data_IF_679973265082
#
_entry.id   IF_679973265082
#
_cell.length_a   1.000
_cell.length_b   1.000
_cell.length_c   1.000
_cell.angle_alpha   90.00
_cell.angle_beta   90.00
_cell.angle_gamma   90.00
#
_symmetry.space_group_name_H-M   'P 1'
#
loop_
_entity.id
_entity.type
_entity.pdbx_description
1 polymer ?
#
# COMPACT_ATOMS: atom_id res chain seq x y z
N UNK A 1 8.28 55.54 -1.09
CA UNK A 1 7.04 54.66 -1.52
C UNK A 1 7.07 53.17 -0.68
N UNK A 2 7.17 52.34 -0.16
CA UNK A 2 7.65 51.08 -0.01
C UNK A 2 6.24 50.20 0.53
N UNK A 3 6.59 49.04 -0.83
CA UNK A 3 4.83 48.55 -1.14
C UNK A 3 5.33 46.93 0.04
N UNK A 4 4.65 46.51 1.20
CA UNK A 4 4.62 45.78 1.54
C UNK A 4 3.88 44.69 0.71
N UNK A 5 5.04 42.96 0.81
CA UNK A 5 3.92 41.96 0.35
C UNK A 5 2.53 41.75 1.60
N UNK A 6 1.77 41.40 0.81
CA UNK A 6 0.50 41.03 1.36
C UNK A 6 -0.13 39.39 1.63
N UNK A 7 0.76 39.27 2.85
CA UNK A 7 0.62 37.67 3.74
C UNK A 7 -0.66 37.48 3.10
N UNK A 8 -1.36 36.17 2.59
CA UNK A 8 -2.18 35.92 2.61
C UNK A 8 -2.52 35.13 3.81
N UNK A 9 -2.69 34.95 4.97
CA UNK A 9 -3.28 34.21 5.91
C UNK A 9 -4.73 33.28 5.58
N UNK A 10 -4.73 32.62 4.35
CA UNK A 10 -5.95 31.77 4.33
C UNK A 10 -6.15 30.55 5.74
N UNK A 11 -7.17 31.18 6.45
CA UNK A 11 -7.23 30.15 7.57
C UNK A 11 -8.07 29.22 6.96
N UNK A 12 -8.11 27.86 7.83
CA UNK A 12 -8.58 26.68 7.37
C UNK A 12 -10.03 26.60 6.81
N UNK A 13 -10.59 27.33 7.77
CA UNK A 13 -11.99 27.87 7.93
C UNK A 13 -12.47 28.64 6.55
N UNK A 14 -11.79 29.35 5.75
CA UNK A 14 -11.77 29.91 4.74
C UNK A 14 -11.72 29.17 3.56
N UNK A 15 -11.16 27.76 3.71
CA UNK A 15 -10.81 26.68 2.78
C UNK A 15 -11.69 26.15 2.96
N UNK A 16 -12.29 25.39 3.59
CA UNK A 16 -13.61 24.63 4.09
C UNK A 16 -14.28 25.23 3.12
N UNK A 17 -14.96 26.58 3.71
CA UNK A 17 -16.01 27.46 3.06
C UNK A 17 -16.05 27.85 1.43
N UNK A 18 -15.17 26.81 0.61
CA UNK A 18 -14.92 26.82 -1.00
C UNK A 18 -15.92 25.93 -1.44
N UNK A 19 -17.05 26.19 -2.52
CA UNK A 19 -17.86 25.46 -2.91
C UNK A 19 -16.86 24.19 -3.44
N UNK A 20 -17.41 22.92 -2.94
CA UNK A 20 -16.21 21.59 -3.29
C UNK A 20 -16.87 22.09 -5.08
N UNK A 21 -15.48 21.62 -5.49
CA UNK A 21 -15.72 21.23 -7.60
C UNK A 21 -16.26 19.53 -7.02
N UNK A 22 -17.20 19.73 -7.70
CA UNK A 22 -17.57 17.83 -8.21
C UNK A 22 -16.39 17.14 -8.35
N UNK A 23 -15.85 16.74 -7.26
CA UNK A 23 -14.80 15.41 -7.06
C UNK A 23 -15.10 14.49 -7.91
N UNK A 24 -14.36 13.87 -8.88
CA UNK A 24 -14.65 12.25 -9.52
C UNK A 24 -15.24 11.57 -8.38
N UNK A 25 -16.10 10.69 -8.32
CA UNK A 25 -16.75 10.05 -7.18
C UNK A 25 -15.64 8.47 -7.11
N UNK A 26 -14.65 8.98 -7.17
CA UNK A 26 -13.42 7.74 -6.50
C UNK A 26 -12.16 8.56 -6.00
N UNK A 27 -12.35 8.38 -5.03
CA UNK A 27 -11.03 8.24 -4.42
C UNK A 27 -11.10 6.67 -3.92
N UNK A 28 -11.35 6.03 -4.13
CA UNK A 28 -11.48 4.71 -3.44
C UNK A 28 -11.25 3.37 -4.58
N UNK A 29 -11.37 3.73 -6.20
CA UNK A 29 -10.94 2.93 -6.85
C UNK A 29 -9.61 2.76 -7.55
N UNK A 30 -8.82 4.24 -7.06
CA UNK A 30 -7.54 4.24 -7.36
C UNK A 30 -6.94 4.03 -5.93
N UNK A 31 -7.16 3.46 -4.61
CA UNK A 31 -6.89 3.05 -3.37
C UNK A 31 -5.84 1.86 -3.91
N UNK A 32 -4.67 1.89 -3.53
CA UNK A 32 -3.38 1.06 -3.65
C UNK A 32 -4.12 -0.74 -3.77
N UNK A 33 -5.51 -0.82 -3.03
CA UNK A 33 -6.32 -2.20 -3.47
C UNK A 33 -5.89 -3.18 -4.76
N UNK A 34 -5.03 -3.45 -5.75
CA UNK A 34 -4.85 -3.76 -6.45
C UNK A 34 -4.74 -5.35 -6.10
N UNK A 35 -5.75 -6.50 -6.73
CA UNK A 35 -5.84 -7.69 -5.84
C UNK A 35 -4.92 -8.22 -5.93
N UNK A 36 -3.62 -8.18 -7.13
CA UNK A 36 -2.50 -8.61 -7.13
C UNK A 36 -1.31 -7.96 -6.17
N UNK A 37 -1.79 -7.56 -5.14
CA UNK A 37 -0.64 -6.86 -4.29
C UNK A 37 -0.37 -7.78 -2.89
N UNK A 38 1.04 -7.87 -2.87
CA UNK A 38 1.65 -8.23 -1.89
C UNK A 38 2.49 -7.85 -0.54
N UNK A 39 2.78 -7.60 0.54
CA UNK A 39 3.49 -7.39 1.09
C UNK A 39 5.18 -8.11 1.56
N UNK A 40 6.10 -7.73 1.98
CA UNK A 40 6.71 -7.90 2.46
C UNK A 40 7.21 -7.55 3.78
N UNK A 41 8.07 -8.34 4.71
CA UNK A 41 8.72 -7.37 5.59
C UNK A 41 10.17 -7.56 6.10
N UNK A 42 11.00 -7.15 5.67
CA UNK A 42 12.28 -7.40 6.05
C UNK A 42 13.53 -6.91 8.18
N UNK A 43 13.55 -7.95 8.03
CA UNK A 43 14.28 -7.30 9.35
C UNK A 43 15.52 -6.71 9.35
N UNK A 44 15.72 -6.15 10.82
CA UNK A 44 16.91 -4.46 10.54
C UNK A 44 18.11 -5.08 10.04
N UNK A 45 18.37 -4.16 8.93
CA UNK A 45 19.77 -4.32 8.08
C UNK A 45 20.94 -5.09 8.87
N UNK A 46 21.43 -6.33 8.64
CA UNK A 46 22.74 -7.02 8.93
C UNK A 46 23.84 -6.27 8.34
N UNK A 47 24.87 -5.91 8.68
CA UNK A 47 26.27 -5.72 7.79
C UNK A 47 26.64 -6.71 7.03
N UNK A 48 26.38 -7.75 6.48
CA UNK A 48 26.33 -8.04 5.17
C UNK A 48 25.66 -8.09 4.22
N UNK A 49 25.78 -8.26 3.15
CA UNK A 49 25.50 -7.92 1.58
C UNK A 49 23.55 -8.15 1.34
N UNK A 50 22.83 -7.92 2.08
CA UNK A 50 21.62 -8.43 2.40
C UNK A 50 20.31 -7.79 2.32
N UNK A 51 19.36 -8.36 1.10
CA UNK A 51 18.41 -7.82 1.18
C UNK A 51 17.78 -6.63 1.92
N UNK A 52 17.67 -5.46 2.38
CA UNK A 52 17.60 -3.99 3.29
C UNK A 52 16.29 -3.53 2.96
N UNK A 53 15.72 -3.07 4.34
CA UNK A 53 14.30 -2.16 4.04
C UNK A 53 15.14 -0.84 3.31
N UNK A 54 16.33 -0.42 2.98
CA UNK A 54 16.41 1.00 3.22
C UNK A 54 17.08 0.97 1.87
N UNK A 55 17.05 -0.27 1.05
CA UNK A 55 17.64 -0.12 -0.43
C UNK A 55 16.92 0.54 -1.30
N UNK A 56 17.45 1.02 -2.48
CA UNK A 56 16.40 1.96 -3.37
C UNK A 56 15.31 1.00 -4.08
N UNK A 57 14.36 1.12 -4.28
CA UNK A 57 12.97 0.47 -5.14
C UNK A 57 13.36 -0.12 -6.21
N UNK A 58 14.34 0.28 -6.66
CA UNK A 58 14.22 -0.16 -8.20
C UNK A 58 15.93 -1.27 -8.18
N UNK A 59 16.70 -1.28 -6.93
CA UNK A 59 17.24 -1.95 -6.82
C UNK A 59 16.82 -3.52 -6.22
N UNK A 60 15.97 -2.95 -5.44
CA UNK A 60 14.89 -3.88 -4.61
C UNK A 60 14.11 -4.45 -5.82
N UNK A 61 13.25 -4.15 -6.50
CA UNK A 61 12.78 -4.52 -7.46
C UNK A 61 13.66 -5.77 -8.71
N UNK A 62 14.62 -5.80 -8.60
CA UNK A 62 15.56 -6.45 -9.29
C UNK A 62 15.64 -7.41 -8.55
N UNK A 63 16.18 -7.24 -6.97
CA UNK A 63 16.58 -8.17 -6.46
C UNK A 63 15.45 -9.33 -6.09
N UNK A 64 14.07 -8.69 -5.78
CA UNK A 64 12.67 -9.79 -6.12
C UNK A 64 11.98 -9.87 -7.22
N UNK A 65 12.68 -9.75 -8.19
CA UNK A 65 12.68 -10.16 -9.61
C UNK A 65 13.65 -11.34 -9.94
N UNK A 66 14.83 -11.22 -9.64
CA UNK A 66 15.50 -12.65 -9.84
C UNK A 66 15.49 -13.21 -8.41
N UNK A 67 14.67 -13.10 -7.26
CA UNK A 67 14.58 -14.12 -6.31
C UNK A 67 13.37 -15.16 -6.69
N UNK A 68 12.27 -14.49 -7.66
CA UNK A 68 11.11 -14.62 -8.06
C UNK A 68 11.34 -15.93 -9.08
N UNK A 69 12.67 -15.11 -10.28
CA UNK A 69 12.98 -16.46 -11.65
C UNK A 69 13.60 -17.30 -11.14
N UNK A 70 14.46 -17.45 -10.30
CA UNK A 70 15.24 -18.24 -9.23
C UNK A 70 15.05 -19.55 -9.00
N UNK A 71 13.55 -19.79 -8.71
CA UNK A 71 12.61 -20.70 -8.27
C UNK A 71 11.79 -21.24 -9.70
N UNK A 72 11.70 -22.47 -9.74
CA UNK A 72 10.65 -23.09 -10.83
C UNK A 72 9.36 -21.99 -10.91
N UNK A 73 8.96 -22.76 -9.79
CA UNK A 73 7.03 -22.63 -9.18
C UNK A 73 7.14 -20.89 -9.09
N UNK A 74 7.98 -20.11 -9.29
CA UNK A 74 7.12 -18.27 -9.15
C UNK A 74 8.20 -17.37 -10.11
N UNK A 75 8.33 -18.95 -11.21
CA UNK A 75 9.35 -18.19 -12.65
C UNK A 75 8.37 -17.62 -13.45
N UNK A 76 6.88 -17.45 -13.38
CA UNK A 76 5.97 -17.01 -13.99
C UNK A 76 5.19 -15.80 -13.60
N UNK A 77 5.84 -15.64 -12.34
CA UNK A 77 5.17 -14.55 -11.47
C UNK A 77 5.87 -12.95 -12.30
N UNK A 78 4.68 -12.76 -12.50
CA UNK A 78 5.69 -11.02 -13.34
C UNK A 78 5.29 -10.14 -11.90
N UNK A 79 6.07 -9.22 -12.23
CA UNK A 79 6.21 -7.93 -11.39
C UNK A 79 6.02 -6.56 -12.04
N UNK A 80 4.65 -5.35 -11.58
CA UNK A 80 4.74 -4.63 -12.57
C UNK A 80 5.63 -3.64 -11.72
N UNK A 81 5.97 -3.61 -9.59
CA UNK A 81 6.09 -2.84 -9.56
C UNK A 81 6.54 -2.67 -8.10
N UNK A 82 7.30 -2.18 -7.37
CA UNK A 82 7.90 -2.07 -5.74
C UNK A 82 7.65 -0.82 -5.15
N UNK A 83 6.58 -0.43 -4.33
CA UNK A 83 6.84 0.48 -3.38
C UNK A 83 7.50 -0.09 -2.27
N UNK A 84 7.72 1.76 -1.38
CA UNK A 84 8.52 1.03 0.27
C UNK A 84 7.04 1.46 1.01
N UNK A 85 7.56 0.69 2.01
CA UNK A 85 6.60 0.74 3.42
C UNK A 85 7.71 0.85 4.58
N UNK A 86 6.71 1.00 5.76
CA UNK A 86 7.58 1.36 6.81
C UNK A 86 8.57 0.24 7.36
N UNK A 87 7.82 -1.22 6.90
CA UNK A 87 8.52 -2.07 7.73
C UNK A 87 9.33 -3.11 6.22
N UNK A 88 9.29 -2.28 5.34
CA UNK A 88 8.92 -3.78 3.95
C UNK A 88 8.90 -3.30 3.03
N UNK A 89 9.01 -4.13 2.16
CA UNK A 89 8.27 -3.75 0.50
C UNK A 89 6.98 -3.87 0.25
N UNK A 90 6.13 -3.66 -0.49
CA UNK A 90 5.05 -3.86 -1.33
C UNK A 90 4.94 -4.12 -2.90
N UNK A 91 4.74 -4.90 -3.16
CA UNK A 91 4.54 -5.79 -4.77
C UNK A 91 3.45 -5.78 -5.12
N UNK A 92 3.46 -5.06 -6.23
CA UNK A 92 2.51 -5.23 -7.18
C UNK A 92 2.48 -5.92 -8.37
N UNK A 93 1.86 -7.56 -8.77
CA UNK A 93 2.12 -8.53 -9.72
C UNK A 93 1.37 -7.81 -10.60
N UNK A 94 1.53 -8.17 -12.05
CA UNK A 94 0.43 -8.08 -12.99
C UNK A 94 -0.87 -8.80 -13.19
N UNK A 95 -0.74 -10.26 -12.94
CA UNK A 95 -1.88 -11.12 -12.29
C UNK A 95 -2.47 -11.27 -11.15
N UNK A 96 -3.34 -11.74 -10.48
CA UNK A 96 -3.64 -12.55 -9.63
C UNK A 96 -3.17 -13.60 -9.14
N UNK A 97 -2.81 -14.28 -10.23
CA UNK A 97 -2.40 -15.71 -10.39
C UNK A 97 -0.75 -15.70 -10.03
N UNK A 98 0.27 -14.51 -10.15
CA UNK A 98 1.32 -14.32 -9.89
C UNK A 98 1.36 -14.44 -8.67
N UNK A 99 0.65 -13.09 -8.12
CA UNK A 99 0.11 -12.99 -6.55
C UNK A 99 -0.03 -14.07 -5.54
N UNK A 100 -0.64 -15.23 -6.28
CA UNK A 100 -1.12 -16.91 -5.77
C UNK A 100 -0.25 -17.33 -5.29
N UNK A 101 0.96 -18.09 -7.18
CA UNK A 101 2.13 -18.46 -7.18
C UNK A 101 2.92 -18.13 -5.95
N UNK A 102 3.13 -17.03 -5.96
CA UNK A 102 4.24 -16.06 -5.31
C UNK A 102 4.14 -16.31 -3.57
N UNK A 103 2.77 -16.10 -2.98
CA UNK A 103 2.39 -16.00 -1.96
C UNK A 103 2.16 -17.56 -1.52
N UNK A 104 1.79 -18.94 -2.61
CA UNK A 104 2.03 -20.08 -1.87
C UNK A 104 3.04 -20.57 -2.05
N UNK A 105 4.24 -20.38 -2.83
CA UNK A 105 5.57 -20.90 -2.56
C UNK A 105 6.46 -19.57 -2.32
N UNK A 106 6.54 -19.81 -0.53
CA UNK A 106 7.64 -18.78 0.28
C UNK A 106 9.18 -19.20 0.33
N UNK A 107 9.38 -20.28 -0.97
CA UNK A 107 11.03 -20.10 -1.35
C UNK A 107 11.76 -19.39 -1.81
N UNK A 108 11.03 -18.39 -2.12
CA UNK A 108 11.91 -17.10 -3.03
C UNK A 108 12.06 -16.29 -1.83
N UNK A 109 11.43 -15.97 -0.95
CA UNK A 109 12.00 -15.05 0.22
C UNK A 109 12.80 -15.76 0.93
N UNK A 110 13.73 -16.72 0.89
CA UNK A 110 14.21 -17.41 1.61
C UNK A 110 15.78 -17.13 0.99
N UNK A 111 15.58 -16.86 -0.14
CA UNK A 111 17.22 -16.38 -1.60
C UNK A 111 16.96 -14.71 -1.19
N UNK A 112 16.28 -14.16 -1.05
CA UNK A 112 15.95 -12.83 -0.83
C UNK A 112 17.20 -12.57 1.15
N UNK A 113 16.97 -13.09 1.89
CA UNK A 113 17.56 -13.17 2.99
C UNK A 113 16.84 -12.23 4.27
N UNK A 114 17.66 -11.92 5.03
CA UNK A 114 17.19 -11.13 6.11
C UNK A 114 16.08 -11.36 7.09
N UNK A 115 15.73 -12.27 7.03
CA UNK A 115 14.20 -12.79 7.45
C UNK A 115 13.28 -12.57 6.90
N UNK A 116 13.12 -12.14 5.61
CA UNK A 116 11.78 -11.49 4.82
C UNK A 116 10.45 -12.87 4.62
N UNK A 117 9.52 -12.09 5.37
CA UNK A 117 8.28 -12.34 5.79
C UNK A 117 7.55 -12.25 4.72
N UNK A 118 6.41 -12.79 4.42
CA UNK A 118 5.05 -12.22 3.25
C UNK A 118 3.86 -12.22 4.49
N UNK A 119 3.63 -10.75 4.31
CA UNK A 119 2.70 -10.11 5.24
C UNK A 119 1.56 -9.88 3.94
N UNK A 120 0.06 -9.83 4.86
CA UNK A 120 -1.10 -9.39 3.72
C UNK A 120 -0.82 -7.49 4.10
N UNK A 121 -1.52 -7.19 3.26
CA UNK A 121 -1.08 -5.83 2.89
C UNK A 121 -2.53 -5.61 3.71
N UNK A 122 -2.06 -4.18 4.60
CA UNK A 122 -3.26 -3.95 5.28
C UNK A 122 -3.43 -2.02 4.86
N UNK A 123 -4.71 -2.09 4.19
CA UNK A 123 -4.69 -0.64 3.84
C UNK A 123 -5.73 -0.40 4.56
N UNK A 124 -5.48 1.56 5.19
CA UNK A 124 -6.12 2.39 6.20
C UNK A 124 -7.69 2.59 4.77
N UNK A 125 -8.55 2.95 5.48
CA UNK A 125 -9.71 3.16 4.53
C UNK A 125 -10.41 4.02 5.45
N UNK A 126 -10.44 4.92 4.98
CA UNK A 126 -11.26 6.95 5.24
C UNK A 126 -12.60 6.16 4.58
N UNK A 127 -13.15 6.98 5.96
CA UNK A 127 -14.97 6.62 5.06
C UNK A 127 -15.54 8.10 6.42
N UNK A 128 -15.96 8.77 4.94
CA UNK A 128 -16.89 10.43 5.39
C UNK A 128 -18.06 10.20 5.95
N UNK A 129 -18.67 10.97 6.46
CA UNK A 129 -20.60 11.32 6.91
C UNK A 129 -20.97 9.84 7.54
N UNK A 130 -20.32 8.87 8.09
CA UNK A 130 -20.61 7.74 8.47
C UNK A 130 -20.25 8.08 10.48
N UNK A 131 -21.15 8.84 10.60
CA UNK A 131 -21.17 8.98 12.73
C UNK A 131 -20.04 8.36 13.26
N UNK A 132 -18.83 8.29 14.13
CA UNK A 132 -17.87 7.44 14.54
C UNK A 132 -18.67 6.44 15.66
N UNK A 133 -20.05 7.24 16.85
CA UNK A 133 -20.93 6.13 17.30
C UNK A 133 -21.15 5.39 16.79
N UNK A 134 -21.62 5.25 15.57
CA UNK A 134 -22.17 4.15 14.35
C UNK A 134 -21.29 2.99 14.08
N UNK A 135 -19.97 3.32 14.27
CA UNK A 135 -19.30 2.32 13.79
C UNK A 135 -18.57 1.46 15.02
N UNK A 136 -18.86 0.13 15.08
CA UNK A 136 -18.11 -0.52 16.52
C UNK A 136 -16.95 -0.87 15.82
N UNK A 137 -16.29 -0.70 16.40
CA UNK A 137 -14.79 -1.49 15.76
C UNK A 137 -14.49 -2.88 16.65
N UNK A 138 -15.15 -3.03 17.83
CA UNK A 138 -15.67 -4.61 18.23
C UNK A 138 -15.86 -5.48 17.64
N UNK A 139 -17.28 -4.25 16.91
CA UNK A 139 -18.20 -5.91 15.59
C UNK A 139 -17.80 -5.50 14.45
N UNK A 140 -16.35 -5.79 13.90
CA UNK A 140 -15.60 -5.28 12.39
C UNK A 140 -16.59 -5.93 11.90
N UNK A 141 -17.00 -7.07 11.67
CA UNK A 141 -18.40 -7.33 10.43
C UNK A 141 -19.32 -6.32 10.15
N UNK A 142 -19.94 -5.85 11.45
CA UNK A 142 -21.17 -5.13 10.94
C UNK A 142 -20.68 -3.77 10.73
N UNK A 143 -19.58 -3.00 11.24
CA UNK A 143 -18.70 -1.88 10.85
C UNK A 143 -18.79 -2.34 9.19
N UNK A 144 -17.94 -3.12 8.86
CA UNK A 144 -17.46 -3.52 7.38
C UNK A 144 -18.38 -3.32 6.42
N UNK A 145 -19.70 -3.89 6.65
CA UNK A 145 -20.88 -4.38 6.27
C UNK A 145 -22.01 -2.98 6.29
N UNK A 146 -21.76 -1.86 6.98
CA UNK A 146 -22.40 -0.51 7.02
C UNK A 146 -21.38 0.20 6.55
N UNK A 147 -19.96 0.40 6.72
CA UNK A 147 -19.27 1.24 5.60
C UNK A 147 -19.72 0.55 4.20
N UNK A 148 -19.99 -0.07 3.60
CA UNK A 148 -20.32 -0.78 2.23
C UNK A 148 -21.34 -0.25 1.97
N UNK A 149 -22.46 -0.20 2.70
CA UNK A 149 -23.67 0.19 2.76
C UNK A 149 -23.97 1.38 2.05
N UNK A 150 -23.21 2.47 2.91
CA UNK A 150 -23.04 3.64 3.14
C UNK A 150 -22.14 4.49 1.95
N UNK A 151 -21.10 3.61 1.33
CA UNK A 151 -20.40 4.05 -0.20
C UNK A 151 -21.46 3.36 -1.27
N UNK A 152 -22.01 2.77 -1.12
CA UNK A 152 -22.90 2.55 -2.48
C UNK A 152 -24.17 3.27 -2.55
N UNK A 153 -24.67 4.16 -1.79
CA UNK A 153 -25.30 5.37 -1.82
C UNK A 153 -24.93 6.44 -2.47
#
# INVERSE_FOLDING_TARGET
MSSTPQVNNQCWAAVAARPIPNFPPTYNTQSGNSPATLRITTAVPSTQNTFSRYMPTKTAAEHISQALKKHDRTRDASVLGVGTTKLGYLIRFKDEEAKKLATSNTEWTKTLGNDTAITQPQFGVVVHRTPTSEVDIEKKNDAIQKILQENSL
#
